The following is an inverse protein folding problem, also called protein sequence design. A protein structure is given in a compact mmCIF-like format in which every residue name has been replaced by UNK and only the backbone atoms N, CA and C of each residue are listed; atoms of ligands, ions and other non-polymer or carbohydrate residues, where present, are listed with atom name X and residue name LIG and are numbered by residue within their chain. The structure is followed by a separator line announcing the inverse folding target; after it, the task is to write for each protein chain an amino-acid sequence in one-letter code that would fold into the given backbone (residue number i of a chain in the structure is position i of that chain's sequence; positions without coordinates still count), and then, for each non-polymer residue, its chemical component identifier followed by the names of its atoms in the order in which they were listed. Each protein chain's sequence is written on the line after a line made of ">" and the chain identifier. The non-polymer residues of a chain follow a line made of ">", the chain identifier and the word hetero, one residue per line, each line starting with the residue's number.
data_IF_641757196083
#
_entry.id   IF_641757196083
#
_cell.length_a   1.000
_cell.length_b   1.000
_cell.length_c   1.000
_cell.angle_alpha   90.00
_cell.angle_beta   90.00
_cell.angle_gamma   90.00
#
_symmetry.space_group_name_H-M   'P 1'
#
loop_
_entity.id
_entity.type
_entity.pdbx_description
1 polymer ?
#
# COMPACT_ATOMS: atom_id res chain seq x y z
N UNK A 1 -3.92 1.08 -30.93
CA UNK A 1 -5.30 1.95 -30.20
C UNK A 1 -5.42 1.43 -28.95
N UNK A 2 -6.17 0.61 -28.86
CA UNK A 2 -7.15 -0.09 -27.64
C UNK A 2 -6.10 -0.36 -26.48
N UNK A 3 -5.00 -1.48 -26.98
CA UNK A 3 -3.80 -1.58 -25.81
C UNK A 3 -3.19 -0.91 -25.38
N UNK A 4 -2.77 0.11 -26.73
CA UNK A 4 -1.78 1.55 -25.90
C UNK A 4 -2.57 2.15 -24.95
N UNK A 5 -4.16 2.33 -25.28
CA UNK A 5 -4.46 2.89 -24.03
C UNK A 5 -5.21 2.63 -22.93
N UNK A 6 -5.08 1.27 -22.61
CA UNK A 6 -5.02 0.28 -21.76
C UNK A 6 -3.67 0.18 -20.64
N UNK A 7 -2.91 -0.26 -21.66
CA UNK A 7 -1.67 -0.38 -21.23
C UNK A 7 -0.77 1.35 -20.32
N UNK A 8 -1.89 2.43 -20.70
CA UNK A 8 -1.52 4.05 -20.44
C UNK A 8 -2.03 3.90 -18.93
N UNK A 9 -3.34 3.00 -19.42
CA UNK A 9 -4.06 3.27 -17.26
C UNK A 9 -3.59 2.41 -16.61
N UNK A 10 -3.11 1.31 -17.39
CA UNK A 10 -2.20 -0.15 -16.10
C UNK A 10 -1.29 1.17 -15.51
N UNK A 11 -0.24 1.49 -16.31
CA UNK A 11 0.88 2.18 -15.54
C UNK A 11 0.43 3.08 -14.73
N UNK A 12 -0.29 4.18 -15.08
CA UNK A 12 -0.28 4.96 -14.55
C UNK A 12 -1.06 4.66 -13.24
N UNK A 13 -2.46 4.04 -13.25
CA UNK A 13 -3.08 3.11 -11.96
C UNK A 13 -1.81 2.74 -11.00
N UNK A 14 -1.02 1.96 -11.43
CA UNK A 14 0.46 1.41 -10.73
C UNK A 14 1.49 3.00 -10.04
N UNK A 15 1.61 4.00 -10.86
CA UNK A 15 1.80 5.07 -10.88
C UNK A 15 1.28 6.05 -9.85
N UNK A 16 0.28 6.17 -9.75
CA UNK A 16 -0.90 6.78 -8.73
C UNK A 16 -0.84 6.49 -7.30
N UNK A 17 -0.96 4.74 -7.09
CA UNK A 17 -0.84 4.05 -6.29
C UNK A 17 0.34 4.49 -5.46
N UNK A 18 1.16 5.29 -5.59
CA UNK A 18 2.34 5.47 -4.84
C UNK A 18 1.91 6.55 -4.10
N UNK A 19 0.87 7.82 -4.38
CA UNK A 19 0.86 8.63 -3.77
C UNK A 19 -0.15 8.61 -2.19
N UNK A 20 -0.64 7.19 -1.93
CA UNK A 20 -1.17 6.80 -0.91
C UNK A 20 -0.06 6.21 -0.15
N UNK A 21 0.73 5.48 -0.50
CA UNK A 21 2.14 5.17 0.05
C UNK A 21 3.34 6.36 0.89
N UNK A 22 3.09 7.17 -0.24
CA UNK A 22 4.05 8.19 0.49
C UNK A 22 3.01 9.29 1.39
N UNK A 23 1.76 9.08 1.53
CA UNK A 23 0.81 10.20 2.47
C UNK A 23 0.97 9.16 3.93
N UNK A 24 1.05 8.08 3.91
CA UNK A 24 1.27 6.71 4.92
C UNK A 24 2.98 7.34 5.73
N UNK A 25 3.93 7.23 4.65
CA UNK A 25 5.33 7.87 4.70
C UNK A 25 5.27 9.24 6.13
N UNK A 26 4.53 10.11 5.92
CA UNK A 26 4.35 11.49 6.46
C UNK A 26 3.64 11.75 7.27
N UNK A 27 2.45 10.49 7.54
CA UNK A 27 1.77 10.49 8.32
C UNK A 27 2.70 9.50 9.97
N UNK A 28 3.51 8.91 9.56
CA UNK A 28 4.39 8.16 10.37
C UNK A 28 5.62 9.45 11.22
N UNK A 29 5.85 10.41 10.36
CA UNK A 29 6.50 11.48 10.96
C UNK A 29 5.90 12.12 11.97
N UNK A 30 4.61 11.78 12.02
CA UNK A 30 3.85 12.55 13.40
C UNK A 30 4.38 12.24 15.14
N UNK A 31 5.49 10.73 14.67
CA UNK A 31 5.75 11.05 16.27
C UNK A 31 6.76 12.09 16.53
N UNK A 32 7.14 12.79 15.48
CA UNK A 32 8.06 14.16 15.85
C UNK A 32 7.32 15.37 16.19
N UNK A 33 6.23 15.13 16.12
CA UNK A 33 4.99 16.18 17.27
C UNK A 33 5.04 15.90 18.71
N UNK A 34 5.83 14.44 19.08
CA UNK A 34 5.36 14.39 20.79
C UNK A 34 3.63 14.13 20.75
N UNK A 35 3.20 14.79 22.14
CA UNK A 35 1.79 15.09 22.42
C UNK A 35 1.30 15.89 21.40
N UNK A 36 1.10 15.93 20.45
CA UNK A 36 0.68 16.42 19.59
C UNK A 36 -1.10 16.84 19.90
N UNK A 37 -1.74 17.52 19.46
CA UNK A 37 -3.02 18.02 19.94
C UNK A 37 -3.99 17.28 18.83
N UNK A 38 -5.13 16.66 19.68
CA UNK A 38 -6.22 16.29 18.84
C UNK A 38 -6.63 16.15 17.61
N UNK A 39 -6.63 17.30 17.40
CA UNK A 39 -7.06 18.22 16.03
C UNK A 39 -5.97 17.65 14.84
N UNK A 40 -4.75 18.14 15.31
CA UNK A 40 -3.27 17.17 14.27
C UNK A 40 -3.20 15.86 14.48
N UNK A 41 -3.38 15.04 15.25
CA UNK A 41 -3.66 13.66 15.10
C UNK A 41 -4.94 13.19 14.54
N UNK A 42 -6.11 13.63 14.54
CA UNK A 42 -7.33 13.58 13.84
C UNK A 42 -6.88 14.27 12.31
N UNK A 43 -6.55 15.14 11.97
CA UNK A 43 -6.33 15.39 10.48
C UNK A 43 -5.14 14.24 9.90
N UNK A 44 -4.22 13.30 10.34
CA UNK A 44 -3.10 12.34 10.35
C UNK A 44 -4.09 11.12 9.93
N UNK A 45 -4.97 11.12 10.90
CA UNK A 45 -5.88 9.63 10.73
C UNK A 45 -6.98 9.93 9.55
N UNK A 46 -7.58 11.04 9.30
CA UNK A 46 -8.40 11.46 7.88
C UNK A 46 -7.48 11.26 6.61
N UNK A 47 -6.08 11.29 6.65
CA UNK A 47 -5.44 11.55 5.89
C UNK A 47 -5.15 9.49 5.32
N UNK A 48 -4.72 8.66 6.50
CA UNK A 48 -5.06 7.42 6.53
C UNK A 48 -6.36 6.62 5.85
N UNK A 49 -7.36 7.11 6.17
CA UNK A 49 -8.88 6.87 6.14
C UNK A 49 -9.26 6.94 4.42
N UNK A 50 -8.55 8.25 4.31
CA UNK A 50 -9.36 8.89 2.96
C UNK A 50 -7.96 8.05 1.57
N UNK A 51 -6.78 7.81 2.22
CA UNK A 51 -5.49 6.96 1.52
C UNK A 51 -6.23 5.53 1.04
N UNK A 52 -7.06 4.57 2.00
CA UNK A 52 -7.66 3.57 1.92
C UNK A 52 -8.51 3.61 0.27
N UNK A 53 -9.68 4.10 0.66
CA UNK A 53 -10.10 3.99 -0.69
C UNK A 53 -9.62 4.22 -2.02
N UNK A 54 -8.59 5.43 -1.84
CA UNK A 54 -8.06 6.02 -3.39
C UNK A 54 -7.23 4.69 -3.98
N UNK A 55 -6.49 3.64 -2.81
CA UNK A 55 -5.77 2.34 -3.16
C UNK A 55 -6.78 1.24 -3.20
N UNK A 56 -7.92 1.38 -3.32
CA UNK A 56 -9.02 0.34 -3.58
C UNK A 56 -8.91 0.43 -5.19
N UNK A 57 -9.48 1.79 -5.57
CA UNK A 57 -9.49 2.54 -7.13
C UNK A 57 -8.17 2.23 -8.15
N UNK A 58 -7.66 2.35 -7.33
CA UNK A 58 -5.73 2.12 -8.10
C UNK A 58 -6.16 0.36 -8.26
N UNK A 59 -6.23 -0.46 -7.28
CA UNK A 59 -6.26 -2.10 -7.41
C UNK A 59 -6.85 -2.42 -8.22
N UNK A 60 -8.47 -1.88 -8.20
CA UNK A 60 -9.38 -2.10 -9.13
C UNK A 60 -9.16 -1.77 -10.37
N UNK A 61 -8.45 -0.68 -10.91
CA UNK A 61 -8.18 -0.50 -11.98
C UNK A 61 -6.97 -1.06 -12.70
N UNK A 62 -5.59 -1.54 -11.71
CA UNK A 62 -4.80 -2.69 -12.20
C UNK A 62 -5.15 -3.79 -12.58
N UNK A 63 -6.01 -4.02 -11.76
CA UNK A 63 -6.72 -5.30 -12.17
C UNK A 63 -7.41 -5.63 -13.55
N UNK A 64 -8.52 -4.53 -13.67
CA UNK A 64 -9.29 -4.69 -14.94
C UNK A 64 -8.52 -4.51 -16.09
N UNK A 65 -7.74 -3.61 -16.18
CA UNK A 65 -6.32 -3.63 -16.95
C UNK A 65 -5.31 -4.24 -17.31
N UNK A 66 -5.22 -4.73 -16.42
CA UNK A 66 -4.31 -5.99 -16.57
C UNK A 66 -4.88 -7.39 -17.42
N UNK A 67 -6.08 -7.75 -16.53
CA UNK A 67 -6.63 -8.96 -16.80
C UNK A 67 -7.16 -8.01 -18.77
N UNK A 68 -7.48 -6.81 -19.12
CA UNK A 68 -8.06 -6.92 -20.61
C UNK A 68 -6.69 -6.66 -21.33
N UNK A 69 -5.22 -6.52 -20.86
CA UNK A 69 -4.07 -6.57 -21.33
C UNK A 69 -3.80 -7.95 -21.89
N UNK A 70 -4.18 -8.94 -21.50
CA UNK A 70 -3.98 -10.31 -22.13
C UNK A 70 -4.53 -11.33 -23.35
N UNK A 71 -6.02 -10.51 -23.39
CA UNK A 71 -6.41 -10.72 -24.75
C UNK A 71 -6.20 -9.92 -25.73
N UNK A 72 -5.81 -8.52 -25.22
CA UNK A 72 -5.25 -7.37 -26.21
C UNK A 72 -4.04 -7.34 -26.61
N UNK A 73 -2.52 -8.06 -25.88
CA UNK A 73 -1.79 -8.27 -26.08
C UNK A 73 -1.54 -9.75 -26.33
N UNK A 74 -2.71 -10.41 -27.70
CA UNK A 74 -2.58 -11.33 -28.43
C UNK A 74 -2.49 -13.08 -26.99
N UNK A 75 -2.44 -12.69 -25.64
CA UNK A 75 -2.39 -13.81 -25.23
C UNK A 75 -3.71 -14.26 -24.96
N UNK A 76 -3.78 -15.74 -24.52
CA UNK A 76 -5.28 -16.61 -24.27
C UNK A 76 -5.59 -16.13 -22.59
N UNK A 77 -6.36 -16.23 -21.67
CA UNK A 77 -6.62 -15.96 -20.76
C UNK A 77 -6.14 -17.38 -19.81
N UNK A 78 -5.76 -18.52 -20.46
CA UNK A 78 -4.73 -19.44 -19.42
C UNK A 78 -3.55 -18.74 -19.35
N UNK A 79 -2.73 -17.84 -20.18
CA UNK A 79 -1.60 -17.67 -19.85
C UNK A 79 -1.36 -16.82 -18.51
N UNK A 80 -2.27 -16.02 -17.72
CA UNK A 80 -2.59 -15.73 -16.60
C UNK A 80 -1.68 -16.14 -15.95
N UNK A 81 -1.94 -17.94 -16.00
CA UNK A 81 -2.02 -18.80 -15.05
C UNK A 81 -0.72 -19.93 -15.65
N UNK A 82 -0.63 -19.90 -16.62
CA UNK A 82 0.70 -20.80 -17.21
C UNK A 82 1.93 -20.03 -17.31
N UNK A 83 1.87 -18.71 -17.34
CA UNK A 83 3.23 -17.72 -16.54
C UNK A 83 3.10 -17.18 -15.17
N UNK A 84 4.10 -17.88 -15.19
CA UNK A 84 4.27 -17.86 -13.11
C UNK A 84 4.29 -16.81 -12.65
N UNK A 85 5.11 -15.41 -13.82
CA UNK A 85 5.29 -13.88 -13.45
C UNK A 85 3.67 -13.79 -12.93
N UNK A 86 3.26 -13.70 -14.22
CA UNK A 86 1.82 -12.77 -13.92
C UNK A 86 0.89 -13.26 -13.00
N UNK A 87 1.01 -15.25 -12.65
CA UNK A 87 0.00 -15.59 -11.72
C UNK A 87 0.47 -15.23 -10.50
N UNK A 88 2.00 -14.68 -10.51
CA UNK A 88 2.65 -14.33 -9.18
C UNK A 88 1.93 -12.55 -8.71
N UNK A 89 1.82 -12.21 -10.33
CA UNK A 89 1.42 -10.61 -10.11
C UNK A 89 -0.25 -10.57 -9.12
N UNK A 90 -0.63 -11.61 -9.84
CA UNK A 90 -2.40 -11.58 -9.71
C UNK A 90 -2.80 -12.07 -8.22
N UNK A 91 -1.64 -13.20 -7.72
CA UNK A 91 -1.82 -13.68 -6.56
C UNK A 91 -1.49 -12.55 -5.55
N UNK A 92 -0.29 -11.72 -5.62
CA UNK A 92 0.34 -10.83 -5.05
C UNK A 92 -1.09 -9.18 -4.95
N UNK A 93 -1.95 -9.13 -6.17
CA UNK A 93 -2.93 -8.36 -5.85
C UNK A 93 -3.91 -8.82 -5.29
N UNK A 94 -4.89 -9.49 -5.34
CA UNK A 94 -5.61 -10.47 -4.33
C UNK A 94 -5.22 -10.50 -3.06
N UNK A 95 -3.61 -10.31 -2.66
CA UNK A 95 -3.39 -10.32 -1.08
C UNK A 95 -3.17 -9.35 -0.96
N UNK A 96 -3.17 -8.04 -1.55
CA UNK A 96 -2.98 -6.29 -1.61
C UNK A 96 -4.36 -6.03 -1.10
N UNK A 97 -5.44 -6.45 -2.06
CA UNK A 97 -7.14 -6.33 -1.46
C UNK A 97 -7.40 -6.64 -0.52
N UNK A 98 -6.98 -8.06 -0.53
CA UNK A 98 -7.12 -8.47 1.78
C UNK A 98 -6.90 -7.83 2.42
N UNK A 99 -5.51 -7.25 2.21
CA UNK A 99 -4.92 -6.52 3.84
C UNK A 99 -5.30 -5.12 3.57
N UNK A 100 -6.02 -4.48 2.48
CA UNK A 100 -6.17 -3.50 2.43
C UNK A 100 -7.85 -3.55 3.17
N UNK A 101 -8.58 -4.15 2.64
CA UNK A 101 -10.08 -4.83 3.67
C UNK A 101 -9.97 -5.07 5.15
N UNK A 102 -8.75 -5.83 5.31
CA UNK A 102 -8.92 -5.91 7.19
C UNK A 102 -8.23 -4.75 7.63
N UNK A 103 -7.65 -3.72 7.09
CA UNK A 103 -7.32 -2.41 7.53
C UNK A 103 -8.82 -1.61 7.39
N UNK A 104 -9.39 -1.10 6.21
CA UNK A 104 -10.33 -0.58 6.00
C UNK A 104 -11.64 -1.10 7.01
N UNK A 105 -12.03 -2.54 6.81
CA UNK A 105 -13.38 -2.41 7.47
C UNK A 105 -13.23 -2.75 8.92
N UNK A 106 -11.92 -3.44 9.15
CA UNK A 106 -12.14 -3.41 10.76
C UNK A 106 -10.81 -2.97 11.59
N UNK A 107 -9.80 -2.33 11.09
CA UNK A 107 -9.20 -1.81 12.00
C UNK A 107 -9.73 -0.33 11.96
N UNK A 108 -9.59 0.29 10.60
CA UNK A 108 -9.82 1.58 10.58
C UNK A 108 -11.16 2.38 11.49
N UNK A 109 -12.03 1.57 11.24
CA UNK A 109 -13.47 1.58 11.85
C UNK A 109 -13.13 1.25 13.78
N UNK A 110 -12.68 0.49 14.29
CA UNK A 110 -11.80 0.36 15.52
C UNK A 110 -11.22 1.75 16.07
N UNK A 111 -10.24 2.41 15.66
CA UNK A 111 -9.75 3.66 15.85
C UNK A 111 -10.46 4.59 16.05
N UNK A 112 -11.31 4.43 14.85
CA UNK A 112 -13.01 5.51 14.61
C UNK A 112 -13.65 5.76 16.07
N UNK A 113 -13.90 4.52 15.99
CA UNK A 113 -15.00 4.07 17.46
C UNK A 113 -14.12 4.66 18.86
N UNK A 114 -12.72 4.75 18.73
CA UNK A 114 -12.37 5.31 19.86
C UNK A 114 -12.12 6.68 20.49
N UNK A 115 -11.86 6.99 19.11
CA UNK A 115 -11.39 8.45 18.44
C UNK A 115 -12.74 9.49 18.72
N UNK A 116 -14.16 8.88 18.37
CA UNK A 116 -15.42 9.35 18.77
C UNK A 116 -15.31 9.82 19.64
N UNK A 117 -15.16 8.73 21.00
CA UNK A 117 -15.24 9.07 22.27
C UNK A 117 -14.33 10.38 22.97
N UNK A 118 -13.13 11.00 22.13
CA UNK A 118 -12.49 11.89 23.16
C UNK A 118 -13.48 13.19 22.93
N UNK A 119 -13.27 14.31 24.22
CA UNK A 119 -13.89 15.09 24.29
C UNK A 119 -12.48 16.30 24.51
N UNK A 120 -12.69 17.31 23.82
CA UNK A 120 -11.32 17.91 24.08
C UNK A 120 -10.51 18.84 23.17
N UNK A 121 -9.28 19.08 23.90
CA UNK A 121 -8.00 18.93 23.04
C UNK A 121 -6.78 17.86 22.98
N UNK A 122 -6.92 17.07 23.97
CA UNK A 122 -5.88 15.95 24.34
C UNK A 122 -6.84 14.48 24.24
N UNK A 123 -6.09 13.35 24.16
CA UNK A 123 -6.85 12.43 24.01
C UNK A 123 -6.58 11.60 25.03
N UNK A 124 -7.34 11.28 26.04
CA UNK A 124 -7.72 10.46 27.51
C UNK A 124 -6.45 9.32 27.24
N UNK A 125 -5.74 9.30 28.50
CA UNK A 125 -4.66 7.86 28.65
C UNK A 125 -5.25 6.89 28.24
N UNK A 126 -6.38 6.47 28.82
CA UNK A 126 -7.17 4.87 28.44
C UNK A 126 -7.86 5.27 26.94
N UNK A 127 -8.39 5.87 26.33
CA UNK A 127 -8.24 5.62 24.74
C UNK A 127 -7.22 5.67 24.12
N UNK A 128 -6.25 6.37 24.53
CA UNK A 128 -4.74 6.27 24.03
C UNK A 128 -3.92 4.06 24.16
N UNK A 129 -4.64 3.88 25.37
CA UNK A 129 -3.90 2.76 25.62
C UNK A 129 -4.19 1.49 24.53
N UNK A 130 -5.72 2.07 24.53
CA UNK A 130 -6.72 1.03 23.35
C UNK A 130 -6.49 1.55 21.86
N UNK A 131 -6.13 2.61 21.80
CA UNK A 131 -5.87 2.94 20.52
C UNK A 131 -4.15 2.76 19.54
N UNK A 132 -3.28 2.29 20.53
CA UNK A 132 -2.26 2.65 20.14
C UNK A 132 -1.43 0.62 19.16
N UNK A 133 -2.40 0.04 20.18
CA UNK A 133 -1.94 -1.82 19.25
C UNK A 133 -3.16 -1.64 17.93
N UNK A 134 -3.73 -0.78 18.06
CA UNK A 134 -4.23 -1.03 16.62
C UNK A 134 -3.88 -0.27 15.75
N UNK A 135 -3.34 1.16 16.12
CA UNK A 135 -2.23 1.93 15.01
C UNK A 135 -1.12 1.35 14.81
N UNK A 136 -0.24 0.27 15.72
CA UNK A 136 0.64 -0.72 15.49
C UNK A 136 0.48 -2.42 14.71
N UNK A 137 -0.84 -2.57 14.82
CA UNK A 137 -1.47 -3.66 13.91
C UNK A 137 -1.36 -2.90 12.13
N UNK A 138 -2.44 -1.90 12.13
CA UNK A 138 -2.43 -1.33 10.92
C UNK A 138 -0.95 -0.55 10.32
N UNK A 139 -0.08 -0.48 11.12
CA UNK A 139 1.24 0.19 10.53
C UNK A 139 2.31 -1.15 10.22
N UNK A 140 1.68 -2.12 10.53
CA UNK A 140 2.65 -3.31 10.17
C UNK A 140 2.03 -4.10 9.02
N UNK A 141 0.86 -3.80 9.14
CA UNK A 141 -0.23 -4.49 7.49
C UNK A 141 0.24 -3.44 6.48
N UNK A 142 0.03 -2.43 6.63
CA UNK A 142 0.58 -0.99 5.68
C UNK A 142 2.11 -1.44 5.06
N UNK A 143 3.06 -1.80 6.08
CA UNK A 143 4.34 -2.12 5.83
C UNK A 143 4.34 -3.90 5.16
N UNK A 144 3.27 -4.19 5.06
CA UNK A 144 3.49 -5.40 4.06
C UNK A 144 2.66 -5.33 2.93
N UNK A 145 2.11 -4.05 2.84
CA UNK A 145 1.44 -3.64 1.26
C UNK A 145 2.42 -3.27 0.55
N UNK A 146 3.05 -2.08 1.12
CA UNK A 146 4.41 -1.11 0.85
C UNK A 146 5.26 -2.45 0.13
N UNK A 147 5.74 -3.00 0.55
CA UNK A 147 6.69 -4.62 0.00
C UNK A 147 5.69 -5.07 -0.90
N UNK A 148 5.01 -5.75 -0.82
CA UNK A 148 4.21 -6.39 -2.12
C UNK A 148 3.73 -5.37 -2.93
N UNK A 149 3.51 -4.66 -3.03
CA UNK A 149 3.52 -3.73 -4.27
C UNK A 149 4.72 -3.20 -4.90
N UNK A 150 5.93 -2.83 -4.11
CA UNK A 150 7.11 -2.77 -4.38
C UNK A 150 7.33 -4.01 -5.48
N UNK A 151 7.30 -5.24 -4.71
CA UNK A 151 7.54 -6.50 -5.52
C UNK A 151 6.60 -7.04 -6.70
N UNK A 152 5.29 -6.50 -6.41
CA UNK A 152 4.39 -6.40 -7.76
C UNK A 152 5.47 -5.70 -9.24
N UNK A 153 5.91 -4.35 -8.63
CA UNK A 153 6.30 -3.72 -10.05
C UNK A 153 7.40 -4.27 -10.12
N UNK A 154 8.76 -5.03 -9.20
CA UNK A 154 9.73 -5.86 -9.63
C UNK A 154 9.21 -6.93 -10.58
N UNK A 155 8.41 -7.47 -10.18
CA UNK A 155 7.87 -8.52 -11.14
C UNK A 155 7.28 -8.04 -12.74
N UNK A 156 6.48 -6.82 -12.55
CA UNK A 156 6.76 -6.39 -13.20
C UNK A 156 7.59 -5.83 -14.53
N UNK A 157 8.83 -5.75 -14.23
CA UNK A 157 9.91 -4.82 -14.88
C UNK A 157 10.72 -6.34 -15.42
N UNK A 158 10.42 -7.75 -14.41
CA UNK A 158 10.60 -8.76 -14.89
C UNK A 158 10.27 -9.22 -16.34
N UNK A 159 9.02 -9.18 -16.73
CA UNK A 159 7.95 -9.38 -17.88
C UNK A 159 8.58 -8.40 -19.17
N UNK A 160 9.32 -7.62 -19.24
CA UNK A 160 9.90 -7.16 -20.44
C UNK A 160 11.49 -7.31 -20.28
N UNK A 161 12.28 -7.08 -19.06
CA UNK A 161 13.75 -7.35 -19.20
C UNK A 161 14.07 -8.11 -17.76
N UNK A 162 14.36 -9.33 -17.87
CA UNK A 162 14.95 -10.38 -17.00
C UNK A 162 15.93 -10.01 -16.85
N UNK A 163 16.25 -9.85 -15.17
CA UNK A 163 17.59 -9.49 -14.25
C UNK A 163 17.81 -11.03 -14.00
N UNK A 164 19.01 -10.95 -13.31
CA UNK A 164 19.46 -11.83 -13.14
C UNK A 164 19.43 -12.29 -11.72
N UNK A 165 19.84 -13.45 -11.03
CA UNK A 165 18.38 -14.02 -9.91
C UNK A 165 19.74 -13.43 -8.66
N UNK A 166 21.42 -12.90 -8.71
CA UNK A 166 21.31 -12.11 -7.51
C UNK A 166 21.24 -10.60 -7.65
N UNK A 167 20.68 -9.91 -8.70
CA UNK A 167 20.52 -8.45 -8.86
C UNK A 167 18.92 -8.39 -8.11
N UNK A 168 18.00 -9.97 -9.20
CA UNK A 168 16.75 -9.63 -8.46
C UNK A 168 16.91 -9.95 -6.80
N UNK A 169 17.29 -10.69 -6.40
CA UNK A 169 17.51 -11.16 -5.11
C UNK A 169 17.75 -9.75 -3.83
N UNK A 170 19.01 -8.81 -4.59
CA UNK A 170 19.47 -7.70 -3.69
C UNK A 170 18.20 -6.44 -4.02
N UNK A 171 17.50 -6.62 -4.94
CA UNK A 171 16.07 -5.56 -5.01
C UNK A 171 15.19 -6.07 -4.24
N UNK A 172 14.50 -7.49 -4.34
CA UNK A 172 13.90 -7.45 -3.12
C UNK A 172 14.37 -7.52 -1.45
N UNK A 173 15.59 -7.53 -1.62
CA UNK A 173 16.02 -7.07 -0.15
C UNK A 173 16.00 -5.68 0.13
N UNK A 174 16.47 -5.46 -0.50
CA UNK A 174 16.34 -3.22 -0.53
C UNK A 174 15.08 -3.16 -0.47
N UNK A 175 13.83 -4.27 -1.10
CA UNK A 175 12.68 -3.51 -1.13
C UNK A 175 11.82 -4.11 0.60
N UNK A 176 12.52 -5.11 1.14
CA UNK A 176 12.29 -5.82 2.57
C UNK A 176 12.62 -4.61 3.51
N UNK A 177 13.75 -3.99 3.42
CA UNK A 177 14.36 -3.48 4.30
C UNK A 177 13.94 -1.98 4.13
N UNK A 178 13.99 -1.40 3.29
CA UNK A 178 12.77 -0.18 2.70
C UNK A 178 11.45 -0.21 3.65
N UNK A 179 10.74 -1.51 2.68
CA UNK A 179 9.43 -1.37 3.73
C UNK A 179 9.11 -1.59 5.33
N UNK A 180 10.41 -2.25 5.84
CA UNK A 180 10.56 -2.40 6.98
C UNK A 180 10.77 -1.31 7.83
N UNK A 181 12.23 -0.34 7.15
CA UNK A 181 12.33 1.02 7.66
C UNK A 181 12.09 1.77 7.88
N UNK A 182 10.66 2.19 6.72
CA UNK A 182 9.88 3.38 6.46
C UNK A 182 8.59 3.57 7.79
N UNK A 183 8.11 2.16 8.61
CA UNK A 183 7.59 2.12 9.38
C UNK A 183 8.42 1.75 10.48
N UNK A 184 9.96 1.55 10.78
CA UNK A 184 10.65 1.62 12.38
C UNK A 184 10.36 3.20 12.45
N UNK A 185 10.89 4.17 11.66
CA UNK A 185 11.82 5.28 11.93
C UNK A 185 10.92 5.97 11.13
N UNK A 186 11.41 7.76 11.49
CA UNK A 186 11.15 8.71 10.08
C UNK A 186 12.17 8.85 8.99
N UNK A 187 11.72 8.81 7.74
CA UNK A 187 12.70 8.78 6.87
C UNK A 187 12.86 10.28 6.05
N UNK A 188 13.42 11.10 6.77
CA UNK A 188 13.41 12.70 6.30
C UNK A 188 13.79 12.80 4.94
N UNK A 189 14.30 11.94 4.16
CA UNK A 189 14.95 12.50 2.56
C UNK A 189 14.01 11.51 1.69
N UNK A 190 13.26 10.77 2.10
CA UNK A 190 12.05 9.64 1.26
C UNK A 190 13.18 8.62 1.21
N UNK A 191 13.92 8.47 1.61
CA UNK A 191 15.19 6.67 1.19
C UNK A 191 16.34 6.71 2.41
N UNK A 192 16.34 5.35 2.61
CA UNK A 192 16.73 4.38 3.59
C UNK A 192 17.47 5.30 4.97
#
# INVERSE_FOLDING_TARGET
>A
MAYDAIKFIHVLAVVFMSAPLYNLIVVNERVLFGKAPFAVDRYFENIIRGAASRCYIYQLTALVSGLLLLPLGGFGWSGLIENRILLAKFMLLLVLMVLLSIVHLRIQPGIEKLLSQVEGQEIPQEIAARIVPLRITRKRLAASCLFIVILTVLLGLQVIVRFGAGLTGLLIILAAVFSWRVYKSPVRFGWF
#
